data_IF_283471039119
#
_entry.id   IF_283471039119
#
_cell.length_a   1.000
_cell.length_b   1.000
_cell.length_c   1.000
_cell.angle_alpha   90.00
_cell.angle_beta   90.00
_cell.angle_gamma   90.00
#
_symmetry.space_group_name_H-M   'P 1'
#
loop_
_entity.id
_entity.type
_entity.pdbx_description
1 polymer ?
#
# COMPACT_ATOMS: atom_id res chain seq x y z
N UNK A 1 -22.60 17.83 -36.57
CA UNK A 1 -21.57 17.20 -35.81
C UNK A 1 -19.97 17.50 -35.70
N UNK A 2 -19.58 17.54 -34.85
CA UNK A 2 -18.37 18.27 -34.94
C UNK A 2 -17.63 17.32 -33.68
N UNK A 3 -16.13 16.84 -34.39
CA UNK A 3 -15.06 16.05 -34.14
C UNK A 3 -14.22 16.57 -33.40
N UNK A 4 -13.46 16.51 -32.26
CA UNK A 4 -12.68 16.68 -31.64
C UNK A 4 -11.56 15.73 -31.07
N UNK A 5 -10.25 16.26 -31.61
CA UNK A 5 -9.05 14.98 -31.63
C UNK A 5 -8.21 15.58 -30.78
N UNK A 6 -7.28 14.33 -29.87
CA UNK A 6 -6.10 14.63 -29.30
C UNK A 6 -4.66 14.51 -30.19
N UNK A 7 -4.45 15.30 -30.17
CA UNK A 7 -2.51 15.49 -30.92
C UNK A 7 -1.75 14.91 -29.28
N UNK A 8 -1.16 13.79 -29.66
CA UNK A 8 -0.15 12.89 -28.42
C UNK A 8 1.05 12.65 -28.55
N UNK A 9 2.28 13.49 -28.37
CA UNK A 9 3.85 13.14 -28.85
C UNK A 9 3.62 13.82 -30.04
N UNK A 10 2.68 15.16 -30.67
CA UNK A 10 2.60 15.42 -32.10
C UNK A 10 2.07 14.70 -33.03
N UNK A 11 1.20 13.36 -32.59
CA UNK A 11 0.83 12.55 -33.48
C UNK A 11 -0.66 13.00 -33.35
N UNK A 12 -1.71 13.04 -34.17
CA UNK A 12 -3.12 13.40 -34.40
C UNK A 12 -4.03 11.84 -34.49
N UNK A 13 -4.74 11.51 -33.28
CA UNK A 13 -5.35 9.96 -33.54
C UNK A 13 -5.69 10.28 -34.61
N UNK A 14 -6.22 8.80 -35.48
CA UNK A 14 -7.00 8.62 -36.08
C UNK A 14 -8.46 9.23 -35.78
N UNK A 15 -8.72 8.69 -35.06
CA UNK A 15 -10.53 8.58 -34.65
C UNK A 15 -10.37 9.80 -33.57
N UNK A 16 -11.50 10.41 -33.57
CA UNK A 16 -11.87 11.69 -32.47
C UNK A 16 -11.73 11.38 -30.89
N UNK A 17 -11.36 11.63 -29.96
CA UNK A 17 -11.66 11.63 -28.98
C UNK A 17 -12.94 11.65 -28.53
N UNK A 18 -13.45 12.86 -28.72
CA UNK A 18 -15.31 12.94 -28.59
C UNK A 18 -15.97 13.45 -29.88
N UNK A 19 -16.96 13.08 -30.03
CA UNK A 19 -18.34 13.70 -31.35
C UNK A 19 -18.88 14.16 -30.17
N UNK A 20 -19.31 15.62 -30.91
CA UNK A 20 -20.58 16.32 -30.18
C UNK A 20 -21.52 16.26 -31.33
N UNK A 21 -22.64 15.95 -31.14
CA UNK A 21 -24.30 15.87 -31.69
C UNK A 21 -25.05 16.89 -30.95
N UNK A 22 -25.97 16.98 -31.91
CA UNK A 22 -26.97 18.21 -31.34
C UNK A 22 -27.28 18.15 -29.65
N UNK A 23 -27.78 16.76 -29.70
CA UNK A 23 -28.02 16.57 -28.29
C UNK A 23 -27.44 15.84 -27.32
N UNK A 24 -26.18 15.55 -27.95
CA UNK A 24 -25.34 14.84 -27.01
C UNK A 24 -23.88 14.64 -27.25
N UNK A 25 -23.02 14.37 -26.41
CA UNK A 25 -21.81 14.04 -27.11
C UNK A 25 -21.42 12.27 -27.03
N UNK A 26 -20.46 11.84 -27.69
CA UNK A 26 -20.32 10.55 -27.37
C UNK A 26 -18.65 10.45 -27.54
N UNK A 27 -17.77 9.62 -26.58
CA UNK A 27 -16.56 9.53 -26.03
C UNK A 27 -16.36 7.79 -26.65
N UNK A 28 -15.52 8.14 -27.35
CA UNK A 28 -14.47 7.09 -28.81
C UNK A 28 -13.77 6.31 -27.42
N UNK A 29 -12.62 6.84 -27.09
CA UNK A 29 -11.36 6.56 -25.91
C UNK A 29 -11.02 7.84 -24.72
N UNK A 30 -10.97 6.89 -24.25
CA UNK A 30 -10.30 7.86 -22.62
C UNK A 30 -9.14 8.50 -22.75
N UNK A 31 -9.31 10.07 -23.11
CA UNK A 31 -7.72 11.10 -23.29
C UNK A 31 -6.69 10.41 -22.80
N UNK A 32 -5.30 10.49 -23.39
CA UNK A 32 -4.27 9.64 -23.17
C UNK A 32 -3.21 10.56 -22.63
N UNK A 33 -3.10 11.59 -22.80
CA UNK A 33 -2.55 12.64 -22.25
C UNK A 33 -2.42 14.61 -22.54
N UNK A 34 -1.97 15.00 -21.28
CA UNK A 34 -2.86 16.48 -20.75
C UNK A 34 -3.98 16.50 -20.28
N UNK A 35 -4.65 15.22 -19.16
CA UNK A 35 -5.35 15.06 -18.53
C UNK A 35 -6.30 16.60 -18.16
N UNK A 36 -6.03 17.65 -18.28
CA UNK A 36 -6.47 18.81 -17.68
C UNK A 36 -7.13 19.41 -19.23
N UNK A 37 -6.31 19.89 -20.01
CA UNK A 37 -6.65 20.86 -21.35
C UNK A 37 -8.36 20.25 -21.71
N UNK A 38 -8.26 18.84 -21.98
CA UNK A 38 -9.28 18.07 -23.02
C UNK A 38 -10.44 18.03 -22.01
N UNK A 39 -10.33 17.34 -20.73
CA UNK A 39 -10.60 17.22 -19.57
C UNK A 39 -11.40 18.71 -18.80
N UNK A 40 -10.88 19.50 -18.96
CA UNK A 40 -11.46 20.80 -18.63
C UNK A 40 -12.48 21.41 -19.57
N UNK A 41 -12.11 21.62 -21.03
CA UNK A 41 -13.17 21.72 -22.03
C UNK A 41 -14.21 20.58 -21.90
N UNK A 42 -14.00 19.88 -22.35
CA UNK A 42 -15.00 19.15 -21.82
C UNK A 42 -16.06 18.92 -20.47
N UNK A 43 -15.42 19.62 -19.69
CA UNK A 43 -16.48 19.66 -18.28
C UNK A 43 -16.88 21.24 -18.50
N UNK A 44 -16.10 22.12 -19.27
CA UNK A 44 -16.97 23.46 -19.76
C UNK A 44 -18.24 23.01 -20.50
N UNK A 45 -18.51 22.35 -21.21
CA UNK A 45 -19.61 21.79 -22.18
C UNK A 45 -20.38 20.96 -21.93
N UNK A 46 -19.88 20.76 -20.89
CA UNK A 46 -21.21 19.25 -20.11
C UNK A 46 -20.69 19.30 -18.81
N UNK A 47 -21.56 18.84 -18.04
CA UNK A 47 -22.14 18.76 -16.81
C UNK A 47 -21.11 17.00 -16.10
N UNK A 48 -20.13 16.49 -16.72
CA UNK A 48 -19.67 15.31 -16.08
C UNK A 48 -18.30 15.32 -15.94
N UNK A 49 -17.91 14.85 -15.15
CA UNK A 49 -16.20 14.35 -14.70
C UNK A 49 -15.22 13.01 -15.34
N UNK A 50 -14.17 13.00 -15.54
CA UNK A 50 -13.84 11.87 -15.94
C UNK A 50 -12.29 11.70 -14.79
N UNK A 51 -12.43 10.56 -14.41
CA UNK A 51 -11.42 9.84 -13.29
C UNK A 51 -11.15 8.61 -13.73
N UNK A 52 -9.59 8.80 -13.68
CA UNK A 52 -9.12 7.42 -13.02
C UNK A 52 -8.81 7.46 -11.79
N UNK A 53 -9.55 6.50 -11.12
CA UNK A 53 -8.99 5.44 -9.57
C UNK A 53 -8.60 3.96 -9.73
N UNK A 54 -7.41 3.81 -9.68
CA UNK A 54 -6.66 2.26 -9.50
C UNK A 54 -6.66 1.97 -10.69
N UNK A 55 -6.48 2.65 -12.09
CA UNK A 55 -6.58 2.37 -13.47
C UNK A 55 -7.87 1.57 -13.81
N UNK A 56 -8.84 2.27 -12.97
CA UNK A 56 -10.02 1.53 -13.58
C UNK A 56 -10.89 3.37 -14.47
N UNK A 57 -10.96 3.80 -15.34
CA UNK A 57 -11.44 4.60 -16.18
C UNK A 57 -13.03 4.82 -15.60
N UNK A 58 -13.31 6.33 -14.92
CA UNK A 58 -15.07 6.10 -14.07
C UNK A 58 -15.35 7.62 -14.78
N UNK A 59 -16.74 7.81 -15.32
CA UNK A 59 -17.36 8.62 -15.55
C UNK A 59 -18.33 9.09 -14.76
N UNK A 60 -18.14 10.50 -14.21
CA UNK A 60 -19.25 11.05 -13.15
C UNK A 60 -20.33 11.84 -14.00
N UNK A 61 -21.13 11.27 -13.63
CA UNK A 61 -22.49 12.15 -13.95
C UNK A 61 -23.26 13.44 -12.72
N UNK A 62 -23.68 14.43 -13.34
CA UNK A 62 -24.16 15.12 -12.69
C UNK A 62 -24.72 15.09 -11.26
N UNK A 63 -25.47 13.55 -11.55
CA UNK A 63 -26.53 13.23 -10.31
C UNK A 63 -25.30 12.61 -9.22
N UNK A 64 -24.09 12.72 -9.35
CA UNK A 64 -23.08 11.97 -8.74
C UNK A 64 -22.90 10.46 -8.97
N UNK A 65 -24.17 9.70 -9.80
CA UNK A 65 -23.88 8.49 -10.32
C UNK A 65 -22.38 7.94 -11.12
N UNK A 66 -21.78 7.28 -11.30
CA UNK A 66 -20.97 6.60 -12.25
C UNK A 66 -21.06 5.52 -12.89
N UNK A 67 -20.55 5.36 -14.36
CA UNK A 67 -20.32 4.32 -14.94
C UNK A 67 -18.64 4.00 -15.56
N UNK A 68 -17.96 2.57 -15.25
CA UNK A 68 -17.38 2.85 -16.23
C UNK A 68 -17.35 3.12 -17.75
N UNK A 69 -16.00 3.54 -18.23
CA UNK A 69 -15.96 4.06 -19.32
C UNK A 69 -16.13 3.13 -20.24
N UNK A 70 -17.01 3.53 -21.61
CA UNK A 70 -16.66 2.26 -22.74
C UNK A 70 -16.64 3.22 -23.84
N UNK A 71 -16.49 2.69 -24.76
CA UNK A 71 -16.11 3.26 -26.33
C UNK A 71 -17.81 3.22 -27.00
N UNK A 72 -17.73 4.57 -27.24
CA UNK A 72 -19.20 5.11 -27.51
C UNK A 72 -19.94 5.43 -26.49
N UNK A 73 -19.74 5.82 -25.36
CA UNK A 73 -20.64 6.02 -24.38
C UNK A 73 -21.09 7.41 -24.96
N UNK A 74 -22.64 7.31 -24.57
CA UNK A 74 -23.06 8.65 -24.83
C UNK A 74 -23.39 9.59 -23.76
N UNK A 75 -23.47 10.78 -23.60
CA UNK A 75 -23.52 11.97 -22.63
C UNK A 75 -24.33 12.98 -23.00
N UNK A 76 -25.09 12.91 -22.09
CA UNK A 76 -25.98 14.73 -22.71
C UNK A 76 -25.24 15.94 -22.19
N UNK A 77 -25.48 16.87 -22.46
CA UNK A 77 -24.92 18.33 -22.03
C UNK A 77 -24.94 18.70 -21.00
N UNK A 78 -26.55 18.03 -20.43
CA UNK A 78 -26.41 18.03 -18.96
C UNK A 78 -25.92 17.30 -17.70
N UNK A 79 -24.97 16.35 -18.10
CA UNK A 79 -24.25 15.63 -17.93
C UNK A 79 -25.09 14.52 -17.43
N UNK A 80 -26.09 13.77 -17.97
CA UNK A 80 -27.11 12.42 -17.57
C UNK A 80 -26.83 11.59 -18.63
N UNK A 81 -26.50 10.29 -18.56
CA UNK A 81 -26.13 9.34 -19.57
C UNK A 81 -27.66 9.32 -20.46
N UNK A 82 -26.76 8.71 -21.63
CA UNK A 82 -28.19 8.43 -22.80
C UNK A 82 -28.48 7.29 -22.51
N UNK A 83 -29.14 6.81 -21.84
CA UNK A 83 -29.24 5.00 -21.97
C UNK A 83 -30.61 4.79 -23.13
N UNK A 84 -30.11 3.44 -23.24
CA UNK A 84 -29.80 2.63 -22.57
C UNK A 84 -28.51 2.10 -22.76
N UNK A 85 -27.60 2.12 -21.64
CA UNK A 85 -26.19 1.96 -21.79
C UNK A 85 -25.66 0.03 -21.79
N UNK A 86 -25.04 -0.40 -22.46
CA UNK A 86 -24.92 -1.77 -22.62
C UNK A 86 -24.57 -2.92 -21.77
N UNK A 87 -25.76 -3.90 -21.17
CA UNK A 87 -25.54 -4.17 -19.65
C UNK A 87 -24.24 -4.77 -19.48
N UNK A 88 -23.55 -5.05 -20.33
CA UNK A 88 -21.63 -5.49 -19.46
C UNK A 88 -21.32 -4.66 -18.94
N UNK A 89 -21.19 -3.48 -19.68
CA UNK A 89 -20.74 -2.19 -18.75
C UNK A 89 -21.42 -1.98 -17.66
N UNK A 90 -22.59 -1.71 -17.39
CA UNK A 90 -23.27 -1.76 -16.67
C UNK A 90 -23.28 -2.57 -15.27
N UNK A 91 -23.16 -4.02 -15.04
CA UNK A 91 -22.46 -5.08 -14.64
C UNK A 91 -20.63 -4.68 -13.93
N UNK A 92 -20.37 -4.50 -14.73
CA UNK A 92 -19.17 -3.93 -14.49
C UNK A 92 -18.88 -3.00 -13.60
N UNK A 93 -19.91 -1.74 -13.95
CA UNK A 93 -19.75 -0.52 -12.80
C UNK A 93 -20.37 -0.96 -11.45
N UNK A 94 -21.21 -1.79 -11.38
CA UNK A 94 -21.71 -2.25 -10.03
C UNK A 94 -20.99 -2.71 -9.26
N UNK A 95 -19.77 -3.90 -9.99
CA UNK A 95 -18.74 -4.90 -9.56
C UNK A 95 -17.51 -3.27 -8.81
N UNK A 96 -16.95 -2.49 -9.78
CA UNK A 96 -16.35 -1.41 -9.69
C UNK A 96 -16.44 -0.88 -8.54
N UNK A 97 -17.67 -0.04 -8.66
CA UNK A 97 -18.05 0.34 -6.88
C UNK A 97 -18.54 -0.06 -5.86
N UNK A 98 -18.48 -1.63 -5.79
CA UNK A 98 -18.96 -2.06 -4.55
C UNK A 98 -16.90 -2.71 -4.20
N UNK A 99 -16.50 -2.75 -5.04
CA UNK A 99 -14.58 -3.22 -4.67
C UNK A 99 -14.31 -1.61 -3.79
N UNK A 100 -14.70 -0.67 -4.57
CA UNK A 100 -14.15 0.95 -4.34
C UNK A 100 -14.92 1.15 -2.78
N UNK A 101 -16.14 0.67 -2.47
CA UNK A 101 -16.74 1.09 -1.21
C UNK A 101 -15.58 0.42 -0.47
N UNK A 102 -15.90 -0.73 -0.74
CA UNK A 102 -15.25 -1.91 0.43
C UNK A 102 -13.74 -1.80 0.69
N UNK A 103 -12.95 -1.07 -0.44
CA UNK A 103 -12.06 -0.43 0.13
C UNK A 103 -11.86 0.91 1.14
N UNK A 104 -12.81 1.78 0.76
CA UNK A 104 -12.84 2.88 1.38
C UNK A 104 -13.39 2.64 2.73
N UNK A 105 -14.15 1.62 3.13
CA UNK A 105 -14.70 1.46 4.31
C UNK A 105 -13.55 0.83 5.28
N UNK A 106 -12.56 -0.12 4.42
CA UNK A 106 -11.39 -0.53 5.23
C UNK A 106 -10.34 0.50 5.53
N UNK A 107 -10.25 1.50 4.89
CA UNK A 107 -9.38 2.53 5.05
C UNK A 107 -9.70 3.15 6.16
N UNK A 108 -10.90 3.50 5.88
CA UNK A 108 -11.45 4.09 7.24
C UNK A 108 -11.47 3.12 8.65
N UNK A 109 -11.70 1.90 8.85
CA UNK A 109 -11.30 0.95 9.72
C UNK A 109 -9.71 1.43 10.10
N UNK A 110 -8.87 1.23 9.11
CA UNK A 110 -7.78 1.42 9.19
C UNK A 110 -7.19 2.62 10.41
N UNK A 111 -7.70 3.47 9.91
CA UNK A 111 -7.61 4.91 10.39
C UNK A 111 -8.15 4.84 11.67
N UNK A 112 -9.05 4.70 11.96
CA UNK A 112 -10.21 4.64 13.01
C UNK A 112 -8.82 3.57 14.10
N UNK A 113 -8.73 2.78 13.90
CA UNK A 113 -7.18 1.84 14.88
C UNK A 113 -6.38 2.61 14.99
N UNK A 114 -5.59 2.98 14.54
CA UNK A 114 -4.74 3.99 13.89
C UNK A 114 -4.83 5.36 14.94
N UNK A 115 -5.96 5.92 15.13
CA UNK A 115 -6.30 7.45 15.88
C UNK A 115 -6.22 6.79 17.19
N UNK A 116 -6.93 5.51 17.34
CA UNK A 116 -7.34 5.01 18.86
C UNK A 116 -6.04 4.52 19.33
N UNK A 117 -4.68 4.35 18.34
CA UNK A 117 -3.10 3.80 19.20
C UNK A 117 -2.59 4.32 19.31
N UNK A 118 -2.95 5.98 18.87
CA UNK A 118 -2.27 7.07 19.04
C UNK A 118 -2.55 7.86 20.22
N UNK A 119 -4.37 8.06 20.53
CA UNK A 119 -4.89 8.40 21.83
C UNK A 119 -4.17 7.37 22.83
N UNK A 120 -3.89 5.94 22.93
CA UNK A 120 -3.96 5.87 23.78
C UNK A 120 -2.01 5.92 23.97
N UNK A 121 -1.56 5.83 23.02
CA UNK A 121 -0.05 5.96 23.56
C UNK A 121 0.61 7.76 23.89
N UNK A 122 -0.46 8.58 23.45
CA UNK A 122 -0.32 9.95 24.10
C UNK A 122 -1.03 9.47 25.62
N UNK A 123 -1.80 9.28 25.69
CA UNK A 123 -2.43 9.09 27.08
C UNK A 123 -1.47 8.20 28.43
N UNK A 124 -0.52 6.92 27.42
CA UNK A 124 0.66 6.74 28.32
C UNK A 124 1.85 7.55 28.44
N UNK A 125 2.10 8.90 27.49
CA UNK A 125 3.15 10.03 27.64
C UNK A 125 3.20 10.71 28.82
N UNK A 126 4.18 11.19 29.92
CA UNK A 126 4.95 12.21 29.35
C UNK A 126 5.22 13.05 29.15
N UNK A 127 5.50 14.67 28.55
CA UNK A 127 5.59 15.18 27.78
C UNK A 127 6.53 16.27 29.35
N UNK A 128 7.60 16.71 28.32
CA UNK A 128 8.42 18.23 29.14
C UNK A 128 8.30 19.40 28.75
N UNK A 129 8.35 20.44 29.14
CA UNK A 129 8.68 21.88 27.92
C UNK A 129 9.51 22.11 28.02
N UNK A 130 10.44 22.62 26.60
CA UNK A 130 11.56 23.39 26.81
C UNK A 130 11.31 24.59 26.33
N UNK A 131 12.37 25.76 26.69
CA UNK A 131 12.24 26.79 25.94
C UNK A 131 13.46 26.88 24.78
N UNK A 132 13.12 27.36 24.10
CA UNK A 132 14.23 27.50 22.75
C UNK A 132 14.10 28.46 22.16
N UNK A 133 15.47 29.44 21.93
CA UNK A 133 15.12 30.55 21.75
C UNK A 133 15.86 30.08 19.84
N UNK A 134 15.25 30.81 19.00
CA UNK A 134 15.76 31.42 17.75
C UNK A 134 16.73 32.01 17.74
N UNK A 135 17.54 31.91 16.14
CA UNK A 135 18.74 33.06 16.04
C UNK A 135 18.34 34.37 16.01
N UNK A 136 16.70 34.79 16.32
CA UNK A 136 16.06 35.60 16.48
C UNK A 136 16.13 36.49 17.77
N UNK A 137 16.07 35.59 18.74
CA UNK A 137 16.01 35.94 19.78
C UNK A 137 14.41 35.91 20.54
N UNK A 138 13.58 35.12 19.67
CA UNK A 138 12.07 34.76 19.69
C UNK A 138 12.27 33.23 20.35
N UNK A 139 11.93 33.64 21.58
CA UNK A 139 11.15 32.42 22.74
C UNK A 139 10.27 31.77 21.91
N UNK A 140 10.74 30.05 21.64
CA UNK A 140 9.22 29.26 21.99
C UNK A 140 9.41 27.88 22.68
N UNK A 141 7.99 27.87 23.08
CA UNK A 141 8.30 26.41 23.86
C UNK A 141 8.17 25.47 22.93
N UNK A 142 8.85 24.43 23.42
CA UNK A 142 9.02 23.10 22.51
C UNK A 142 8.26 21.78 23.60
N UNK A 143 7.50 20.91 23.17
CA UNK A 143 7.22 20.34 23.72
C UNK A 143 7.70 18.84 23.57
N UNK A 144 8.43 18.29 24.54
CA UNK A 144 9.21 16.73 24.22
C UNK A 144 9.21 15.79 25.21
N UNK A 145 8.92 14.70 24.29
CA UNK A 145 8.65 13.66 25.23
C UNK A 145 9.53 13.20 26.11
N UNK A 146 8.77 12.67 27.29
CA UNK A 146 10.35 12.29 28.33
C UNK A 146 9.45 10.99 28.25
N UNK A 147 8.51 10.86 29.31
CA UNK A 147 8.33 9.35 29.46
C UNK A 147 7.18 8.18 29.04
N UNK A 148 7.18 7.16 29.07
CA UNK A 148 5.89 6.42 28.00
C UNK A 148 5.69 5.20 28.67
N UNK A 149 4.58 5.43 29.45
CA UNK A 149 4.30 4.57 30.35
C UNK A 149 3.80 2.70 29.42
N UNK A 150 4.68 2.32 28.95
CA UNK A 150 4.63 0.98 27.97
C UNK A 150 3.25 -0.44 28.27
N UNK A 151 3.03 -0.20 29.66
CA UNK A 151 2.71 -1.16 30.52
C UNK A 151 1.12 -1.05 30.03
N UNK A 152 0.60 0.48 30.04
CA UNK A 152 -0.53 0.86 29.62
C UNK A 152 -0.79 0.40 28.23
N UNK A 153 -0.06 0.05 27.13
CA UNK A 153 -0.22 0.06 25.90
C UNK A 153 -0.57 -1.30 25.68
N UNK A 154 -1.68 -1.86 24.48
CA UNK A 154 -1.75 -2.76 24.15
C UNK A 154 -0.46 -3.84 23.06
N UNK A 155 0.27 -5.01 23.33
CA UNK A 155 1.12 -5.19 22.19
C UNK A 155 0.93 -4.63 20.76
N UNK A 156 -0.16 -5.53 20.17
CA UNK A 156 -0.51 -4.75 18.91
C UNK A 156 -0.82 -3.58 18.56
N UNK A 157 -0.93 -2.70 18.99
CA UNK A 157 -0.50 -1.44 18.76
C UNK A 157 0.77 -0.67 18.07
N UNK A 158 2.09 -1.93 18.66
CA UNK A 158 2.91 -1.87 17.24
C UNK A 158 2.51 -1.75 16.02
N UNK A 159 1.45 -2.67 15.17
CA UNK A 159 1.49 -2.68 13.93
C UNK A 159 0.20 -1.31 13.32
N UNK A 160 -0.45 -0.92 14.68
CA UNK A 160 -1.70 0.27 14.62
C UNK A 160 -0.23 2.13 14.16
N UNK A 161 0.58 2.12 14.95
CA UNK A 161 1.38 2.97 15.23
C UNK A 161 2.04 3.23 13.80
N UNK A 162 1.60 4.52 13.32
CA UNK A 162 2.57 5.08 11.99
C UNK A 162 4.24 5.31 12.52
N UNK A 163 4.23 5.98 13.65
CA UNK A 163 5.42 6.87 13.93
C UNK A 163 6.46 5.76 14.22
N UNK A 164 7.69 5.34 13.80
CA UNK A 164 8.19 4.51 13.83
C UNK A 164 9.30 4.43 15.13
N UNK A 165 9.12 5.91 15.93
CA UNK A 165 9.92 6.01 17.13
C UNK A 165 8.69 5.68 17.99
N UNK A 166 7.12 5.68 17.92
CA UNK A 166 6.51 5.36 19.03
C UNK A 166 6.34 3.64 19.20
N UNK A 167 6.61 2.81 17.68
CA UNK A 167 6.34 1.67 18.15
C UNK A 167 7.77 0.74 18.19
N UNK A 168 9.20 1.56 18.72
CA UNK A 168 10.17 1.48 19.14
C UNK A 168 9.59 0.93 20.77
N UNK A 169 8.75 2.45 21.31
CA UNK A 169 8.79 1.60 22.45
C UNK A 169 8.08 0.40 22.90
N UNK A 170 7.46 -0.18 22.47
CA UNK A 170 6.65 -1.15 22.53
C UNK A 170 7.66 -2.55 22.35
N UNK A 171 8.03 -2.32 20.77
CA UNK A 171 9.15 -3.60 20.62
C UNK A 171 10.26 -3.55 21.80
N UNK A 172 10.86 -2.66 22.28
CA UNK A 172 12.28 -2.41 23.26
C UNK A 172 10.97 -3.21 24.62
N UNK A 173 10.11 -2.72 24.65
CA UNK A 173 9.39 -3.15 26.35
C UNK A 173 9.08 -4.52 26.09
N UNK A 174 7.99 -5.55 24.83
CA UNK A 174 7.72 -6.70 25.12
C UNK A 174 8.67 -8.11 24.56
N UNK A 175 9.94 -7.18 23.49
CA UNK A 175 10.41 -7.93 22.58
C UNK A 175 9.91 -8.34 21.21
N UNK A 176 10.20 -8.14 20.37
CA UNK A 176 9.95 -9.16 19.10
C UNK A 176 9.63 -10.44 18.75
N UNK A 177 10.36 -11.03 19.83
CA UNK A 177 10.04 -12.52 19.56
C UNK A 177 8.66 -12.65 19.93
N UNK A 178 8.10 -12.14 21.09
CA UNK A 178 6.85 -12.11 21.56
C UNK A 178 5.79 -11.34 20.77
N UNK A 179 5.62 -10.33 20.32
CA UNK A 179 5.20 -9.78 19.25
C UNK A 179 4.68 -10.79 18.32
N UNK A 180 5.65 -11.08 17.37
CA UNK A 180 5.70 -12.32 16.64
C UNK A 180 5.34 -13.87 16.76
N UNK A 181 5.22 -14.20 17.84
CA UNK A 181 4.97 -15.13 18.61
C UNK A 181 3.21 -15.07 18.63
N UNK A 182 2.62 -14.12 19.04
CA UNK A 182 1.38 -13.69 19.22
C UNK A 182 0.43 -13.91 17.91
N UNK A 183 1.43 -13.32 16.30
CA UNK A 183 0.93 -13.64 15.51
C UNK A 183 0.58 -14.70 14.22
N UNK A 184 -0.51 -15.18 13.44
CA UNK A 184 -0.37 -16.76 12.68
C UNK A 184 0.68 -16.73 12.19
N UNK A 185 1.17 -17.88 12.03
CA UNK A 185 2.08 -18.06 11.43
C UNK A 185 2.40 -19.08 10.46
N UNK A 186 3.39 -19.74 9.64
CA UNK A 186 3.21 -21.00 8.75
C UNK A 186 5.14 -21.47 8.61
N UNK A 187 5.26 -22.30 8.56
CA UNK A 187 6.88 -22.68 8.59
C UNK A 187 7.05 -22.81 7.18
N UNK A 188 7.53 -22.36 6.31
CA UNK A 188 7.86 -22.00 4.64
C UNK A 188 9.27 -23.53 5.04
N UNK A 189 10.11 -23.48 5.56
CA UNK A 189 11.10 -24.14 5.53
C UNK A 189 11.86 -24.20 6.69
N UNK A 190 12.99 -25.65 7.45
CA UNK A 190 13.50 -25.46 8.48
C UNK A 190 14.73 -26.45 8.06
N UNK A 191 15.59 -25.67 8.76
CA UNK A 191 17.45 -26.64 8.03
C UNK A 191 18.19 -26.08 9.78
N UNK A 192 19.37 -27.01 9.66
CA UNK A 192 20.01 -27.04 10.73
C UNK A 192 21.74 -26.81 10.09
N UNK A 193 22.04 -25.17 10.36
CA UNK A 193 23.53 -24.61 10.21
C UNK A 193 24.12 -24.66 10.86
N UNK A 194 25.40 -25.61 11.14
CA UNK A 194 26.16 -25.23 12.34
C UNK A 194 25.89 -25.22 13.67
N UNK A 195 25.12 -26.34 13.78
CA UNK A 195 24.48 -27.34 15.20
C UNK A 195 23.08 -25.96 15.50
N UNK A 196 22.66 -25.16 14.34
CA UNK A 196 21.74 -24.00 15.31
C UNK A 196 20.35 -24.37 14.53
N UNK A 197 19.51 -24.34 14.98
CA UNK A 197 18.19 -24.58 14.73
C UNK A 197 17.74 -23.26 13.55
N UNK A 198 16.99 -23.48 12.18
CA UNK A 198 16.79 -22.28 11.92
C UNK A 198 15.01 -22.62 11.20
N UNK A 199 14.73 -21.44 11.36
CA UNK A 199 13.41 -21.52 10.43
C UNK A 199 12.53 -20.50 9.83
N UNK A 200 12.56 -20.84 8.12
CA UNK A 200 11.69 -19.75 7.53
C UNK A 200 10.39 -19.74 7.80
N UNK A 201 10.21 -18.64 8.17
CA UNK A 201 8.49 -18.30 8.70
C UNK A 201 7.84 -17.39 7.91
N UNK A 202 6.44 -17.68 7.47
CA UNK A 202 5.33 -16.31 7.10
C UNK A 202 4.61 -16.04 8.25
N UNK A 203 4.31 -14.69 8.16
CA UNK A 203 3.61 -13.95 9.39
C UNK A 203 3.00 -12.87 8.96
N UNK A 204 1.30 -13.51 9.12
CA UNK A 204 0.59 -13.07 8.85
C UNK A 204 0.09 -11.97 10.13
N UNK A 205 -0.09 -10.15 9.12
CA UNK A 205 -0.39 -9.25 10.25
C UNK A 205 -1.40 -8.98 9.56
N UNK A 206 -2.37 -8.58 11.20
CA UNK A 206 -3.25 -8.27 11.54
C UNK A 206 -4.06 -7.02 10.27
N UNK A 207 -2.91 -6.37 10.42
CA UNK A 207 -3.49 -4.46 9.12
C UNK A 207 -2.58 -4.51 8.60
N UNK A 208 -3.15 -4.17 7.78
CA UNK A 208 -2.42 -3.74 5.82
C UNK A 208 -2.85 -2.56 5.65
N UNK A 209 -1.93 -1.95 5.21
CA UNK A 209 -1.80 -0.70 4.49
C UNK A 209 -2.34 -0.17 3.71
N UNK A 210 -2.70 -1.34 2.88
CA UNK A 210 -3.59 -1.72 1.46
C UNK A 210 -5.11 -1.85 1.15
N UNK A 211 -5.56 -2.47 2.55
CA UNK A 211 -7.00 -1.93 3.14
C UNK A 211 -7.87 -2.83 2.43
N UNK A 212 -7.57 -4.33 1.84
CA UNK A 212 -8.10 -5.44 1.38
C UNK A 212 -7.14 -6.62 2.37
N UNK A 213 -5.82 -6.85 1.84
CA UNK A 213 -4.92 -8.00 1.88
C UNK A 213 -4.22 -7.84 2.96
N UNK A 214 -4.60 -9.17 3.58
CA UNK A 214 -3.20 -9.65 4.41
C UNK A 214 -2.03 -9.34 4.32
N UNK A 215 -1.18 -8.43 5.03
CA UNK A 215 0.12 -8.17 4.88
C UNK A 215 1.32 -9.62 5.16
N UNK A 216 1.26 -10.07 4.48
CA UNK A 216 2.36 -11.10 5.10
C UNK A 216 4.32 -10.68 4.79
N UNK A 217 4.25 -11.10 6.13
CA UNK A 217 5.91 -10.94 5.95
C UNK A 217 6.66 -12.12 6.42
N UNK A 218 7.80 -12.35 5.48
CA UNK A 218 9.18 -13.46 5.83
C UNK A 218 10.05 -13.49 6.48
N UNK A 219 10.08 -13.79 7.91
CA UNK A 219 11.40 -13.77 9.17
C UNK A 219 12.19 -15.47 9.45
N UNK A 220 13.68 -14.67 8.78
CA UNK A 220 14.49 -16.30 9.69
C UNK A 220 14.29 -16.00 10.86
N UNK A 221 13.68 -17.12 11.38
CA UNK A 221 13.68 -17.93 12.84
C UNK A 221 15.31 -18.40 13.31
N UNK A 222 15.90 -18.04 14.16
CA UNK A 222 17.17 -19.09 14.85
C UNK A 222 16.62 -18.82 15.92
N UNK A 223 16.94 -20.28 17.12
CA UNK A 223 16.89 -20.78 17.98
C UNK A 223 18.35 -21.42 18.68
N UNK A 224 19.26 -20.41 19.73
CA UNK A 224 19.97 -20.34 20.41
C UNK A 224 20.16 -21.83 21.11
N UNK A 225 20.83 -23.22 20.61
CA UNK A 225 20.83 -23.83 21.25
C UNK A 225 21.22 -23.92 22.93
N UNK A 226 22.87 -23.06 23.30
CA UNK A 226 22.77 -22.78 24.36
C UNK A 226 21.76 -22.25 25.72
N UNK A 227 21.01 -21.14 24.69
CA UNK A 227 20.24 -20.11 25.40
C UNK A 227 18.43 -20.84 25.32
N UNK A 228 18.44 -20.90 24.57
CA UNK A 228 17.02 -21.40 24.00
C UNK A 228 16.48 -20.16 23.47
N UNK A 229 17.10 -18.68 23.65
CA UNK A 229 16.53 -17.84 22.53
C UNK A 229 16.39 -17.67 21.91
N UNK A 230 15.19 -17.44 20.95
CA UNK A 230 15.07 -17.13 19.99
C UNK A 230 15.43 -15.89 19.12
N UNK A 231 15.68 -15.59 17.89
CA UNK A 231 15.82 -14.46 17.06
C UNK A 231 15.37 -14.58 16.02
N UNK A 232 14.48 -13.21 15.73
CA UNK A 232 14.19 -13.08 14.42
C UNK A 232 14.77 -12.08 14.00
N UNK A 233 14.85 -12.36 11.82
CA UNK A 233 15.44 -11.28 11.43
C UNK A 233 14.70 -11.37 10.37
N UNK A 234 14.24 -10.20 10.05
CA UNK A 234 13.37 -10.10 8.57
C UNK A 234 13.85 -10.15 7.16
N UNK A 235 13.26 -10.95 6.38
CA UNK A 235 13.51 -11.41 4.75
C UNK A 235 12.61 -10.80 3.80
N UNK A 236 12.89 -10.51 2.79
CA UNK A 236 11.55 -10.39 1.60
C UNK A 236 11.41 -11.60 1.50
N UNK A 237 10.04 -11.38 1.45
CA UNK A 237 9.28 -12.36 0.62
C UNK A 237 9.59 -12.78 -0.62
N UNK A 238 9.41 -14.22 -0.67
CA UNK A 238 9.93 -14.70 -2.01
C UNK A 238 9.03 -14.66 -3.11
N UNK A 239 9.57 -14.04 -4.50
CA UNK A 239 8.83 -13.87 -5.68
C UNK A 239 9.49 -14.61 -6.91
N UNK A 240 9.08 -15.37 -7.06
CA UNK A 240 9.69 -15.99 -8.24
C UNK A 240 10.00 -15.53 -9.71
N UNK A 241 9.25 -14.53 -10.18
CA UNK A 241 9.18 -13.39 -10.54
C UNK A 241 10.92 -12.57 -10.67
N UNK A 242 10.72 -12.03 -9.44
CA UNK A 242 11.81 -11.68 -9.39
C UNK A 242 13.03 -11.91 -8.75
N UNK A 243 13.16 -13.21 -8.55
CA UNK A 243 14.15 -14.36 -8.48
C UNK A 243 14.52 -14.71 -9.82
N UNK A 244 14.22 -14.58 -10.96
CA UNK A 244 14.11 -14.83 -12.28
C UNK A 244 14.72 -13.66 -12.91
N UNK A 245 14.75 -12.57 -12.52
CA UNK A 245 14.73 -11.16 -12.98
C UNK A 245 16.42 -11.25 -13.24
N UNK A 246 16.59 -10.16 -14.07
CA UNK A 246 17.97 -9.71 -14.62
C UNK A 246 18.43 -8.60 -14.16
N UNK A 247 17.10 -7.81 -13.35
CA UNK A 247 17.03 -6.77 -12.87
C UNK A 247 18.07 -6.66 -11.75
N UNK A 248 18.85 -5.75 -11.08
CA UNK A 248 19.51 -6.13 -10.10
C UNK A 248 18.40 -5.69 -8.69
N UNK A 249 17.59 -4.23 -9.51
CA UNK A 249 16.52 -3.74 -7.77
C UNK A 249 15.45 -4.86 -7.65
N UNK A 250 15.00 -6.08 -8.88
CA UNK A 250 14.49 -7.36 -8.47
C UNK A 250 14.89 -8.36 -7.74
N UNK A 251 16.05 -8.64 -7.97
CA UNK A 251 16.78 -9.75 -6.72
C UNK A 251 16.83 -9.40 -5.76
N UNK A 252 17.07 -7.84 -5.44
CA UNK A 252 17.26 -7.10 -4.11
C UNK A 252 15.94 -7.40 -3.28
N UNK A 253 15.32 -7.19 -4.35
CA UNK A 253 13.70 -7.50 -3.19
C UNK A 253 12.89 -8.63 -3.18
N UNK A 254 13.76 -9.82 -3.14
CA UNK A 254 13.51 -11.45 -3.17
C UNK A 254 14.38 -12.20 -2.55
N UNK A 255 14.30 -13.11 -1.43
CA UNK A 255 15.09 -14.21 -1.63
C UNK A 255 15.33 -14.94 -3.26
N UNK A 256 16.52 -15.94 -3.22
CA UNK A 256 16.11 -17.03 -4.45
C UNK A 256 15.94 -17.73 -4.45
N UNK A 257 15.76 -18.56 -3.34
CA UNK A 257 14.40 -19.61 -3.00
C UNK A 257 14.05 -19.28 -1.90
N UNK A 258 12.84 -19.80 -1.59
CA UNK A 258 11.91 -19.76 -0.54
C UNK A 258 12.57 -20.97 0.60
N UNK A 259 13.55 -21.16 1.15
CA UNK A 259 14.37 -22.02 2.01
C UNK A 259 15.42 -20.99 3.31
N UNK A 260 15.26 -21.53 4.01
CA UNK A 260 16.50 -21.10 5.27
C UNK A 260 17.35 -20.65 4.09
N UNK A 261 18.55 -21.32 3.73
CA UNK A 261 19.28 -21.02 3.02
C UNK A 261 19.69 -20.10 2.01
N UNK A 262 18.19 -20.07 1.34
CA UNK A 262 17.85 -19.00 0.56
C UNK A 262 18.17 -17.54 1.01
N UNK A 263 17.13 -17.67 2.23
CA UNK A 263 16.71 -16.84 3.40
C UNK A 263 18.46 -15.97 3.94
N UNK A 264 19.28 -16.77 4.11
CA UNK A 264 20.87 -16.93 4.48
C UNK A 264 21.79 -16.47 3.72
N UNK A 265 21.54 -16.58 2.56
CA UNK A 265 22.13 -15.88 1.43
C UNK A 265 21.75 -14.78 0.89
N UNK A 266 20.94 -14.45 0.83
CA UNK A 266 19.79 -13.20 1.04
C UNK A 266 21.18 -11.89 1.93
N UNK A 267 20.54 -12.31 2.92
CA UNK A 267 21.30 -11.52 3.96
C UNK A 267 22.60 -11.38 4.21
N UNK A 268 23.29 -12.70 4.02
CA UNK A 268 24.88 -12.51 3.58
C UNK A 268 25.20 -11.52 2.35
N UNK A 269 24.44 -11.46 1.51
CA UNK A 269 24.73 -10.86 0.47
C UNK A 269 25.63 -12.08 -0.91
N UNK A 270 24.71 -13.60 -0.34
CA UNK A 270 25.43 -14.30 -1.55
C UNK A 270 24.03 -14.76 -2.82
N UNK A 271 24.70 -15.31 -3.59
CA UNK A 271 24.02 -16.19 -4.27
C UNK A 271 23.43 -17.30 -4.14
N UNK A 272 24.62 -17.87 -3.18
CA UNK A 272 24.23 -19.18 -2.69
C UNK A 272 24.64 -19.27 -1.43
N UNK A 273 24.12 -19.88 -0.26
CA UNK A 273 24.86 -19.46 0.85
C UNK A 273 25.76 -20.73 1.17
N UNK A 274 26.53 -20.59 1.00
CA UNK A 274 27.79 -20.73 1.98
C UNK A 274 28.20 -21.56 3.30
N UNK A 275 27.54 -22.59 3.95
CA UNK A 275 28.61 -22.87 5.50
C UNK A 275 29.50 -22.76 5.68
N UNK A 276 29.73 -21.61 6.91
CA UNK A 276 31.30 -21.10 7.42
C UNK A 276 31.42 -22.28 8.18
N UNK A 277 32.89 -22.55 7.47
CA UNK A 277 33.84 -23.25 8.12
C UNK A 277 34.12 -22.91 10.02
N UNK A 278 33.80 -23.45 10.98
CA UNK A 278 34.24 -23.37 12.39
C UNK A 278 35.65 -23.63 11.80
N UNK A 279 37.02 -22.51 12.30
CA UNK A 279 37.99 -23.22 12.02
C UNK A 279 38.23 -24.03 13.53
N UNK A 280 38.61 -24.66 13.91
CA UNK A 280 38.73 -25.49 14.96
C UNK A 280 40.34 -25.50 15.80
#
# INVERSE_FOLDING_TARGET
KVNAYEMTYWRLRNDPVVSLYENHLKLHYWPTSGYYAITRHLSSIAKFSLNCIQDRCLVTFSDGSKSVFFKGMKISYRGKPVLPYPRKYVQETKAVLQEMRERKNALQRLYYHRNRAAERFKAASTYQEEEIWNRFGKKRIKTILDHVDVSKLPMDDVFKLQNVSHRKYIIDYYGMDTILAGLESSVIDSDIINGNAYELIEVVFPFSNRGADEEIGTYLRMINPSTGEIHFEGVPNYNKSFASSRDEWDRDNTILSPTVRGALAWRDNETRYTIPIKLT
#
